data_IF_525974949857
#
_entry.id   IF_525974949857
#
_cell.length_a   1.000
_cell.length_b   1.000
_cell.length_c   1.000
_cell.angle_alpha   90.00
_cell.angle_beta   90.00
_cell.angle_gamma   90.00
#
_symmetry.space_group_name_H-M   'P 1'
#
loop_
_entity.id
_entity.type
_entity.pdbx_description
1 polymer ?
#
# COMPACT_ATOMS: atom_id res chain seq x y z
N UNK A 1 2.39 10.77 4.52
CA UNK A 1 1.91 10.95 5.58
C UNK A 1 1.44 12.94 5.36
N UNK A 2 -0.55 12.35 5.95
CA UNK A 2 -0.93 13.90 6.24
C UNK A 2 -1.25 14.07 7.37
N UNK A 3 -1.14 15.87 7.78
CA UNK A 3 -1.85 15.86 9.05
C UNK A 3 -3.20 16.48 9.21
N UNK A 4 -4.21 15.97 10.04
CA UNK A 4 -5.56 16.23 9.76
C UNK A 4 -6.16 16.53 11.33
N UNK A 5 -6.48 17.54 11.65
CA UNK A 5 -6.83 17.59 13.19
C UNK A 5 -5.88 17.26 14.10
N UNK A 6 -4.82 17.50 13.60
CA UNK A 6 -3.92 17.31 14.60
C UNK A 6 -2.79 15.87 14.76
N UNK A 7 -3.72 15.01 14.20
CA UNK A 7 -3.19 13.79 13.86
C UNK A 7 -2.31 13.53 12.31
N UNK A 8 -1.69 12.31 12.93
CA UNK A 8 -0.84 11.54 11.83
C UNK A 8 -1.46 10.73 10.95
N UNK A 9 -1.96 11.21 9.56
CA UNK A 9 -2.34 9.80 8.65
C UNK A 9 -1.63 8.92 7.51
N UNK A 10 -1.62 7.84 7.51
CA UNK A 10 -1.02 7.44 6.21
C UNK A 10 -1.47 7.65 5.34
N UNK A 11 -0.98 8.88 4.30
CA UNK A 11 -1.75 9.39 2.67
C UNK A 11 -1.26 8.36 1.72
N UNK A 12 -0.04 7.84 1.61
CA UNK A 12 0.50 7.22 0.53
C UNK A 12 1.59 5.78 1.65
N UNK A 13 1.49 4.96 0.50
CA UNK A 13 2.52 3.70 0.89
C UNK A 13 3.01 3.81 -0.21
N UNK A 14 4.63 3.71 -0.30
CA UNK A 14 5.73 3.04 -1.50
C UNK A 14 6.72 1.88 -1.22
N UNK A 15 6.77 1.06 -1.83
CA UNK A 15 8.34 0.14 -2.15
C UNK A 15 8.38 0.74 -3.23
N UNK A 16 10.30 0.57 -2.91
CA UNK A 16 11.32 0.69 -3.78
C UNK A 16 11.83 -0.10 -3.83
N UNK A 17 11.84 -0.73 -5.65
CA UNK A 17 12.52 -1.76 -5.88
C UNK A 17 13.98 -1.45 -6.90
N UNK A 18 14.38 -0.26 -6.92
CA UNK A 18 15.52 0.22 -7.68
C UNK A 18 15.57 2.10 -7.46
N UNK A 19 16.89 2.52 -7.31
CA UNK A 19 16.63 4.30 -7.16
C UNK A 19 16.02 4.99 -8.69
N UNK A 20 16.11 3.89 -9.87
CA UNK A 20 16.10 4.64 -10.72
C UNK A 20 14.66 5.62 -10.73
N UNK A 21 15.00 6.86 -11.81
CA UNK A 21 13.46 7.77 -11.56
C UNK A 21 12.69 7.40 -12.42
N UNK A 22 11.37 7.04 -12.21
CA UNK A 22 10.07 7.11 -12.94
C UNK A 22 9.87 8.12 -13.97
N UNK A 23 9.63 7.49 -15.06
CA UNK A 23 9.15 7.80 -16.25
C UNK A 23 7.50 7.86 -17.04
N UNK A 24 6.84 6.63 -16.05
CA UNK A 24 5.77 6.69 -16.67
C UNK A 24 5.40 5.55 -15.26
N UNK A 25 3.94 6.14 -14.95
CA UNK A 25 3.05 5.42 -14.12
C UNK A 25 1.86 4.72 -14.70
N UNK A 26 1.13 3.31 -14.31
CA UNK A 26 0.50 2.28 -14.47
C UNK A 26 -0.22 2.09 -13.41
N UNK A 27 -2.10 2.23 -13.68
CA UNK A 27 -2.21 1.51 -12.46
C UNK A 27 -1.94 -0.22 -12.35
N UNK A 28 -1.66 -0.78 -11.03
CA UNK A 28 -1.43 -2.06 -10.72
C UNK A 28 -2.36 -2.77 -10.70
N UNK A 29 -2.42 -3.41 -12.04
CA UNK A 29 -3.25 -4.62 -11.98
C UNK A 29 -3.30 -5.80 -12.32
N UNK A 30 -4.43 -7.10 -12.29
CA UNK A 30 -4.29 -8.32 -12.30
C UNK A 30 -4.12 -8.86 -14.17
N UNK A 31 -3.81 -9.55 -14.61
CA UNK A 31 -3.52 -10.41 -15.55
C UNK A 31 -5.25 -9.71 -16.83
N UNK A 32 -6.32 -10.22 -15.53
CA UNK A 32 -7.72 -10.04 -15.97
C UNK A 32 -8.18 -9.08 -16.22
N UNK A 33 -8.02 -7.88 -15.58
CA UNK A 33 -8.26 -7.10 -14.81
C UNK A 33 -8.13 -5.07 -16.00
N UNK A 34 -9.20 -4.65 -16.59
CA UNK A 34 -8.51 -3.81 -17.30
C UNK A 34 -7.89 -2.55 -17.44
N UNK A 35 -6.86 -2.51 -18.07
CA UNK A 35 -5.95 -1.11 -17.70
C UNK A 35 -6.71 0.02 -17.84
N UNK A 36 -6.68 1.08 -16.92
CA UNK A 36 -7.61 2.13 -16.24
C UNK A 36 -6.28 3.46 -16.61
N UNK A 37 -6.97 4.36 -16.75
CA UNK A 37 -5.99 5.59 -16.94
C UNK A 37 -5.48 6.13 -15.70
N UNK A 38 -4.63 6.54 -15.15
CA UNK A 38 -3.79 6.72 -14.12
C UNK A 38 -4.70 8.40 -13.93
N UNK A 39 -5.46 8.97 -12.80
CA UNK A 39 -5.88 9.65 -12.27
C UNK A 39 -8.04 10.08 -13.05
N UNK A 40 -7.93 8.55 -13.99
CA UNK A 40 -9.19 8.52 -14.05
C UNK A 40 -10.16 8.35 -12.62
N UNK A 41 -11.47 8.36 -13.35
CA UNK A 41 -13.16 8.52 -12.55
C UNK A 41 -13.22 7.19 -12.21
N UNK A 42 -12.72 6.10 -12.35
CA UNK A 42 -12.83 5.00 -12.22
C UNK A 42 -11.24 4.37 -11.70
N UNK A 43 -11.21 3.50 -10.58
CA UNK A 43 -10.09 2.51 -10.60
C UNK A 43 -10.43 0.83 -9.98
N UNK A 44 -8.95 0.64 -10.28
CA UNK A 44 -8.98 -0.86 -9.76
C UNK A 44 -8.15 -0.67 -8.70
N UNK A 45 -8.29 -1.62 -7.90
CA UNK A 45 -8.09 -1.23 -6.35
C UNK A 45 -7.86 -2.76 -5.92
N UNK A 46 -7.71 -2.76 -4.16
CA UNK A 46 -8.36 -3.79 -3.24
C UNK A 46 -9.20 -3.33 -1.99
N UNK A 47 -9.87 -4.38 -1.42
CA UNK A 47 -10.83 -3.71 -0.18
C UNK A 47 -9.82 -3.87 0.82
N UNK A 48 -9.98 -3.30 1.93
CA UNK A 48 -8.77 -3.38 3.35
C UNK A 48 -10.02 -3.57 4.60
N UNK A 49 -10.21 -4.34 4.93
CA UNK A 49 -11.68 -4.76 6.20
C UNK A 49 -10.36 -4.64 7.65
N UNK A 50 -10.25 -3.92 8.44
CA UNK A 50 -9.41 -3.90 9.69
C UNK A 50 -7.78 -3.32 9.20
N UNK A 51 -8.06 -1.65 8.28
CA UNK A 51 -7.56 -0.26 8.50
C UNK A 51 -6.00 -0.99 8.24
N UNK A 52 -4.88 -2.05 7.88
CA UNK A 52 -4.25 -2.40 7.49
C UNK A 52 -4.24 -3.06 6.17
N UNK A 53 -3.07 -2.28 5.23
CA UNK A 53 -3.06 -2.57 4.17
C UNK A 53 -1.62 -3.45 4.22
N UNK A 54 -1.36 -4.97 3.81
CA UNK A 54 0.17 -5.76 3.73
C UNK A 54 0.34 -5.89 2.42
N UNK A 55 1.82 -5.31 1.85
CA UNK A 55 2.43 -6.01 0.61
C UNK A 55 3.32 -6.94 0.76
N UNK A 56 3.72 -8.23 0.02
CA UNK A 56 3.96 -8.84 -0.31
C UNK A 56 4.21 -9.69 -1.39
N UNK A 57 5.62 -10.17 -1.74
CA UNK A 57 5.49 -11.30 -2.89
C UNK A 57 4.88 -13.00 -2.81
N UNK A 58 4.50 -13.21 -4.18
CA UNK A 58 4.43 -14.78 -4.09
C UNK A 58 5.03 -15.56 -3.08
N UNK A 59 6.30 -15.60 -2.94
CA UNK A 59 6.76 -16.31 -1.91
C UNK A 59 6.78 -16.00 -0.89
N UNK A 60 6.60 -14.93 -0.39
CA UNK A 60 6.17 -14.86 1.22
C UNK A 60 4.71 -14.96 1.01
N UNK A 61 3.65 -15.10 -0.03
CA UNK A 61 2.18 -14.84 0.45
C UNK A 61 1.90 -16.72 0.55
N UNK A 62 3.06 -17.58 0.03
CA UNK A 62 2.68 -19.14 0.54
C UNK A 62 3.28 -19.80 1.25
N UNK A 63 3.92 -18.74 2.24
CA UNK A 63 4.38 -19.15 3.70
C UNK A 63 3.54 -18.32 5.15
N UNK A 64 2.49 -17.15 3.84
CA UNK A 64 2.14 -16.74 5.30
C UNK A 64 0.82 -17.27 5.83
N UNK A 65 0.33 -17.11 7.10
CA UNK A 65 -0.42 -17.25 7.76
C UNK A 65 -1.25 -16.49 8.02
N UNK A 66 -2.28 -16.56 6.87
CA UNK A 66 -3.54 -15.22 7.46
C UNK A 66 -4.63 -14.82 8.60
N UNK A 67 -4.25 -16.33 8.86
CA UNK A 67 -4.54 -15.56 10.72
C UNK A 67 -4.29 -14.36 11.38
N UNK A 68 -2.75 -14.16 10.99
CA UNK A 68 -1.79 -13.19 11.04
C UNK A 68 -2.17 -11.83 11.03
N UNK A 69 -2.93 -11.75 9.93
CA UNK A 69 -3.82 -10.26 9.40
C UNK A 69 -5.31 -10.09 9.91
N UNK A 70 -5.81 -11.42 10.92
CA UNK A 70 -7.25 -11.07 10.96
C UNK A 70 -7.34 -11.02 12.57
N UNK A 71 -6.35 -11.40 13.45
CA UNK A 71 -6.39 -10.84 14.90
C UNK A 71 -5.70 -10.04 15.24
N UNK A 72 -5.61 -8.73 15.91
CA UNK A 72 -5.28 -7.70 16.57
C UNK A 72 -3.81 -8.28 17.65
N UNK A 73 -3.84 -8.99 18.29
CA UNK A 73 -3.41 -9.53 18.89
C UNK A 73 -2.20 -10.50 18.44
N UNK A 74 -2.13 -10.91 17.21
CA UNK A 74 -1.07 -11.55 16.32
C UNK A 74 0.34 -10.83 16.28
N UNK A 75 1.45 -11.69 16.68
CA UNK A 75 2.50 -11.54 16.17
C UNK A 75 2.66 -10.31 14.72
N UNK A 76 2.12 -10.06 14.12
CA UNK A 76 2.28 -9.37 13.29
C UNK A 76 1.92 -8.30 13.84
N UNK A 77 0.82 -7.85 14.49
CA UNK A 77 0.30 -6.80 14.90
C UNK A 77 0.90 -5.83 16.12
N UNK A 78 1.40 -6.63 17.15
CA UNK A 78 2.37 -6.73 18.02
C UNK A 78 3.83 -6.24 17.64
N UNK A 79 4.25 -6.74 16.34
CA UNK A 79 5.77 -5.97 15.88
C UNK A 79 5.14 -4.82 15.35
N UNK A 80 4.06 -4.11 14.38
CA UNK A 80 3.42 -2.67 14.01
C UNK A 80 3.42 -2.16 15.44
N UNK A 81 3.09 -2.72 16.91
CA UNK A 81 3.04 -1.43 17.72
C UNK A 81 4.45 -0.83 18.22
N UNK A 82 5.55 -1.87 18.04
CA UNK A 82 6.34 -1.53 18.12
C UNK A 82 7.36 0.30 17.29
N UNK A 83 6.04 0.14 16.15
CA UNK A 83 7.00 1.13 15.41
C UNK A 83 5.48 2.82 15.10
N UNK A 84 4.56 2.31 16.12
CA UNK A 84 3.58 3.21 16.50
C UNK A 84 4.02 4.63 16.85
N UNK A 85 3.38 5.78 15.89
CA UNK A 85 3.59 6.96 15.58
C UNK A 85 2.34 7.66 15.69
N UNK A 86 1.80 8.85 16.40
CA UNK A 86 0.50 9.41 16.47
C UNK A 86 -0.33 8.95 15.20
N UNK A 87 -0.91 7.96 16.17
CA UNK A 87 -2.29 6.86 15.55
C UNK A 87 -1.85 6.31 14.29
N UNK A 88 -0.58 6.00 13.72
CA UNK A 88 -0.43 5.02 12.82
C UNK A 88 0.79 4.16 13.34
N UNK A 89 1.01 2.56 12.77
CA UNK A 89 1.67 1.70 12.84
C UNK A 89 1.95 1.11 11.70
N UNK A 90 3.52 0.68 11.73
CA UNK A 90 3.99 -0.36 10.02
C UNK A 90 4.91 -1.46 10.79
N UNK A 91 4.90 -2.19 9.56
CA UNK A 91 6.72 -2.85 10.25
C UNK A 91 6.83 -3.57 8.61
N UNK A 92 8.37 -3.92 9.09
CA UNK A 92 8.82 -5.33 7.72
C UNK A 92 9.26 -6.05 8.73
N UNK A 93 7.27 -7.42 8.41
CA UNK A 93 7.32 -8.46 9.31
C UNK A 93 7.70 -9.55 8.57
N UNK A 94 9.10 -10.73 9.24
CA UNK A 94 9.54 -10.98 9.10
C UNK A 94 8.31 -12.47 8.62
N UNK A 95 9.24 -12.95 7.42
CA UNK A 95 8.14 -14.56 6.83
C UNK A 95 8.95 -15.97 6.58
N UNK A 96 9.81 -16.65 7.39
CA UNK A 96 11.08 -17.21 7.11
C UNK A 96 11.91 -16.65 6.78
N UNK A 97 12.53 -16.50 5.62
CA UNK A 97 13.91 -15.78 5.16
C UNK A 97 13.07 -14.62 4.62
N UNK A 98 12.10 -14.08 4.22
CA UNK A 98 11.54 -13.21 3.60
C UNK A 98 11.17 -11.91 4.28
N UNK A 99 10.29 -11.11 3.61
CA UNK A 99 9.84 -10.13 4.94
C UNK A 99 8.14 -9.44 3.96
N UNK A 100 7.41 -8.98 4.74
CA UNK A 100 5.85 -8.02 4.14
C UNK A 100 6.38 -6.88 4.68
N UNK A 101 5.87 -5.57 4.52
CA UNK A 101 5.48 -4.72 4.89
C UNK A 101 3.93 -4.59 4.96
N UNK A 102 3.62 -4.20 6.34
CA UNK A 102 2.24 -4.05 6.52
C UNK A 102 2.36 -2.03 7.12
N UNK A 103 1.10 -1.76 7.05
CA UNK A 103 1.00 0.08 7.34
C UNK A 103 -0.48 0.05 7.61
N UNK A 104 -0.71 0.52 8.44
CA UNK A 104 -2.26 1.28 8.63
C UNK A 104 -2.54 2.29 7.49
N UNK A 105 -3.60 1.64 6.83
CA UNK A 105 -4.40 2.83 5.99
C UNK A 105 -4.87 4.20 6.60
N UNK A 106 -4.83 5.33 5.66
CA UNK A 106 -5.51 6.63 6.17
C UNK A 106 -6.36 6.57 7.32
N UNK A 107 -7.82 6.53 6.36
CA UNK A 107 -9.03 6.61 7.40
C UNK A 107 -9.81 5.28 7.83
N UNK A 108 -8.81 4.44 7.77
CA UNK A 108 -8.91 2.60 7.90
C UNK A 108 -9.92 2.08 6.82
N UNK A 109 -10.51 1.56 7.28
CA UNK A 109 -11.23 0.29 5.90
C UNK A 109 -11.42 0.93 4.77
N UNK A 110 -11.55 0.49 3.44
CA UNK A 110 -11.87 1.61 2.18
C UNK A 110 -11.17 0.42 1.03
N UNK A 111 -11.24 1.18 -0.20
CA UNK A 111 -10.80 0.88 -1.81
C UNK A 111 -9.84 1.16 -2.33
N UNK A 112 -8.62 0.96 -1.97
CA UNK A 112 -7.71 1.51 -2.27
C UNK A 112 -6.64 1.25 -3.81
N UNK A 113 -6.16 1.56 -4.62
CA UNK A 113 -5.48 1.58 -5.77
C UNK A 113 -3.92 1.47 -5.42
N UNK A 114 -3.33 0.46 -6.23
CA UNK A 114 -2.24 1.00 -6.34
C UNK A 114 -1.53 1.41 -7.90
N UNK A 115 -0.33 1.87 -7.81
CA UNK A 115 0.67 2.34 -9.08
C UNK A 115 1.87 2.00 -9.14
N UNK A 116 1.97 1.57 -10.43
CA UNK A 116 3.82 0.92 -10.96
C UNK A 116 4.27 2.40 -11.31
N UNK A 117 5.32 2.44 -11.36
CA UNK A 117 6.11 3.65 -11.41
C UNK A 117 7.12 2.73 -12.52
N UNK A 118 7.55 2.91 -13.58
CA UNK A 118 8.09 2.28 -14.53
C UNK A 118 9.29 3.01 -14.87
N UNK A 119 10.57 3.03 -15.06
CA UNK A 119 11.97 3.41 -15.52
C UNK A 119 12.34 3.68 -16.62
N UNK A 120 13.11 4.21 -17.38
CA UNK A 120 13.22 4.68 -18.72
C UNK A 120 13.57 3.42 -19.37
N UNK A 121 13.90 2.24 -19.06
CA UNK A 121 14.16 0.40 -19.23
C UNK A 121 12.65 -0.46 -19.86
N UNK A 122 11.07 0.03 -19.21
CA UNK A 122 10.30 -0.28 -18.64
C UNK A 122 10.48 -1.02 -17.39
N UNK A 123 11.60 -1.48 -16.52
CA UNK A 123 11.67 -1.96 -15.69
C UNK A 123 10.81 -1.18 -14.49
N UNK A 124 9.60 -1.76 -13.91
CA UNK A 124 9.25 -1.35 -12.06
C UNK A 124 10.28 -1.17 -11.77
N UNK A 125 10.25 0.16 -10.72
CA UNK A 125 11.02 0.76 -10.14
C UNK A 125 9.99 1.31 -8.82
N UNK A 126 9.42 1.58 -8.73
CA UNK A 126 7.95 2.02 -7.70
C UNK A 126 6.60 0.95 -7.48
N UNK A 127 5.93 0.77 -6.51
CA UNK A 127 4.66 0.44 -6.03
C UNK A 127 4.13 2.10 -5.17
N UNK A 128 3.12 2.41 -5.61
CA UNK A 128 2.80 3.72 -4.41
C UNK A 128 1.48 3.35 -4.41
N UNK A 129 1.15 3.11 -3.25
CA UNK A 129 -0.81 3.15 -2.99
C UNK A 129 -1.34 4.45 -1.98
N UNK A 130 -2.53 4.67 -2.57
CA UNK A 130 -2.88 6.22 -2.27
C UNK A 130 -4.32 5.52 -1.57
N UNK A 131 -3.92 6.30 0.14
CA UNK A 131 -5.17 5.84 0.87
C UNK A 131 -5.79 6.87 0.46
N UNK A 132 -6.51 7.47 -0.65
CA UNK A 132 -7.53 8.32 -0.50
C UNK A 132 -7.74 9.43 -0.05
N UNK A 133 -6.61 10.38 0.83
CA UNK A 133 -6.59 11.30 1.74
C UNK A 133 -6.61 12.89 1.37
N UNK A 134 -6.17 12.65 -0.35
CA UNK A 134 -5.93 13.76 -1.77
C UNK A 134 -6.78 13.56 -2.44
N UNK A 135 -7.37 14.61 -3.03
CA UNK A 135 -8.37 14.36 -4.05
C UNK A 135 -7.35 15.14 -5.61
N UNK A 136 -6.58 14.46 -5.65
CA UNK A 136 -5.65 14.77 -7.13
C UNK A 136 -6.37 14.28 -8.75
N UNK A 137 -7.49 13.58 -8.22
CA UNK A 137 -7.72 12.56 -9.73
C UNK A 137 -8.38 13.51 -9.88
N UNK A 138 -9.59 14.45 -9.43
CA UNK A 138 -10.06 15.50 -9.94
C UNK A 138 -9.91 16.17 -10.40
N UNK A 139 -9.98 16.97 -11.95
CA UNK A 139 -9.70 18.45 -12.44
C UNK A 139 -10.46 18.95 -12.17
N UNK A 140 -9.84 20.33 -11.57
CA UNK A 140 -10.39 21.55 -11.41
C UNK A 140 -11.64 21.90 -12.49
N UNK A 141 -12.67 22.17 -12.40
CA UNK A 141 -13.43 22.81 -13.39
C UNK A 141 -13.55 23.96 -13.84
#
# INVERSE_FOLDING_TARGET
>A
MASIGGEEKVAFARILFSNAPVVKWQMATTADQQSLPVGGEELVGFSVDGSTAIYMDETVKKNFDPKLAENYSSPLFVEMDKHYRRRWRFTMFKVGENQLAACNTGMGDGYFASYIGFDSTGAPCRLTTDFNIFEWRQKEQ
#
